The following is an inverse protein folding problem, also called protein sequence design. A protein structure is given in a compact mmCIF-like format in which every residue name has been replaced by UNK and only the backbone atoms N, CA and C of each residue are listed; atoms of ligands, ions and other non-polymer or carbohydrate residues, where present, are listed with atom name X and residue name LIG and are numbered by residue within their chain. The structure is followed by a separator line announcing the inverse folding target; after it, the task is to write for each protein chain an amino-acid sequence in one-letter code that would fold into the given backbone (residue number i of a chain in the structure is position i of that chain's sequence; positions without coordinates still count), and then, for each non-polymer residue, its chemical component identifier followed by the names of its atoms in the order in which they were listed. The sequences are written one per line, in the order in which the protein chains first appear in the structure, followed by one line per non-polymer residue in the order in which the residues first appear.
data_IF_554452985523
#
_entry.id   IF_554452985523
#
_cell.length_a   1.000
_cell.length_b   1.000
_cell.length_c   1.000
_cell.angle_alpha   90.00
_cell.angle_beta   90.00
_cell.angle_gamma   90.00
#
_symmetry.space_group_name_H-M   'P 1'
#
loop_
_entity.id
_entity.type
_entity.pdbx_description
1 polymer ?
#
# COMPACT_ATOMS: atom_id res chain seq x y z
N UNK A 1 22.54 -41.72 14.50
CA UNK A 1 22.43 -40.87 13.44
C UNK A 1 21.40 -40.69 12.22
N UNK A 2 20.40 -41.48 12.22
CA UNK A 2 19.46 -41.80 11.51
C UNK A 2 18.03 -40.49 11.70
N UNK A 3 17.94 -40.31 13.01
CA UNK A 3 16.75 -39.53 12.98
C UNK A 3 17.16 -37.75 12.89
N UNK A 4 18.34 -37.92 12.38
CA UNK A 4 18.51 -36.38 12.32
C UNK A 4 18.47 -35.82 10.71
N UNK A 5 19.05 -37.13 9.79
CA UNK A 5 18.40 -36.54 8.70
C UNK A 5 16.95 -36.57 7.82
N UNK A 6 15.83 -37.58 8.67
CA UNK A 6 14.81 -37.42 8.58
C UNK A 6 14.10 -36.01 9.08
N UNK A 7 14.51 -35.09 10.02
CA UNK A 7 14.33 -33.73 10.54
C UNK A 7 14.63 -32.81 8.92
N UNK A 8 16.25 -32.57 8.87
CA UNK A 8 16.37 -32.11 7.83
C UNK A 8 15.15 -32.18 6.37
N UNK A 9 15.39 -33.38 6.06
CA UNK A 9 14.83 -33.86 4.85
C UNK A 9 13.25 -33.19 4.74
N UNK A 10 12.26 -33.21 5.95
CA UNK A 10 10.83 -32.57 6.48
C UNK A 10 11.15 -30.94 6.26
N UNK A 11 12.11 -30.56 6.85
CA UNK A 11 12.19 -28.74 6.64
C UNK A 11 12.58 -28.51 5.59
N UNK A 12 13.58 -29.11 4.84
CA UNK A 12 13.44 -29.02 3.40
C UNK A 12 12.47 -28.86 2.43
N UNK A 13 11.79 -29.90 2.50
CA UNK A 13 10.21 -30.43 1.71
C UNK A 13 9.23 -29.37 2.10
N UNK A 14 8.96 -29.04 3.77
CA UNK A 14 8.11 -27.98 3.84
C UNK A 14 8.50 -26.59 4.03
N UNK A 15 9.85 -26.51 3.13
CA UNK A 15 10.51 -24.89 2.40
C UNK A 15 10.44 -24.93 1.58
N UNK A 16 9.95 -26.51 0.48
CA UNK A 16 9.72 -25.84 -1.01
C UNK A 16 8.00 -25.79 -1.03
N UNK A 17 7.46 -25.99 -0.25
CA UNK A 17 5.63 -25.93 -0.30
C UNK A 17 6.02 -24.52 -0.10
N UNK A 18 6.64 -23.46 0.62
CA UNK A 18 6.34 -22.40 0.89
C UNK A 18 6.67 -21.39 -0.39
N UNK A 19 5.41 -21.23 -1.15
CA UNK A 19 4.78 -20.12 -1.97
C UNK A 19 5.65 -20.40 -3.42
N UNK A 20 4.90 -20.80 -4.37
CA UNK A 20 5.38 -20.28 -6.04
C UNK A 20 5.88 -18.81 -5.96
N UNK A 21 7.22 -19.11 -6.28
CA UNK A 21 8.62 -17.75 -6.02
C UNK A 21 7.65 -16.87 -7.43
N UNK A 22 7.06 -16.98 -7.90
CA UNK A 22 6.46 -16.00 -9.49
C UNK A 22 4.79 -15.42 -9.24
N UNK A 23 4.90 -14.33 -8.61
CA UNK A 23 3.80 -13.43 -8.38
C UNK A 23 3.99 -12.59 -9.65
N UNK A 24 4.80 -12.83 -10.90
CA UNK A 24 4.64 -11.80 -12.22
C UNK A 24 3.51 -12.29 -12.55
N UNK A 25 2.54 -10.93 -12.76
CA UNK A 25 1.33 -11.31 -13.35
C UNK A 25 1.14 -11.48 -14.68
N UNK A 26 0.42 -12.43 -15.24
CA UNK A 26 0.66 -12.46 -16.80
C UNK A 26 -0.08 -10.97 -17.81
N UNK A 27 0.56 -11.13 -18.77
CA UNK A 27 0.29 -9.61 -19.33
C UNK A 27 -0.84 -9.29 -19.79
N UNK A 28 -1.70 -9.97 -20.09
CA UNK A 28 -3.86 -10.12 -19.93
C UNK A 28 -4.03 -9.63 -18.10
N UNK A 29 -3.56 -10.00 -17.74
CA UNK A 29 -3.96 -9.77 -16.10
C UNK A 29 -3.34 -8.35 -16.18
N UNK A 30 -2.41 -8.12 -16.23
CA UNK A 30 -2.11 -6.92 -15.46
C UNK A 30 -2.53 -5.58 -16.35
N UNK A 31 -2.82 -6.09 -17.52
CA UNK A 31 -3.27 -4.84 -18.79
C UNK A 31 -4.82 -4.97 -18.23
N UNK A 32 -5.25 -5.77 -17.28
CA UNK A 32 -6.72 -5.28 -16.72
C UNK A 32 -6.71 -4.68 -15.53
N UNK A 33 -5.74 -4.66 -14.86
CA UNK A 33 -5.88 -3.59 -13.65
C UNK A 33 -5.61 -1.93 -13.88
N UNK A 34 -5.44 -1.64 -14.86
CA UNK A 34 -5.81 -0.19 -15.43
C UNK A 34 -7.52 0.41 -16.13
N UNK A 35 -8.05 -0.98 -15.90
CA UNK A 35 -9.71 -0.72 -16.18
C UNK A 35 -10.65 -0.55 -14.66
N UNK A 36 -10.28 0.35 -14.34
CA UNK A 36 -10.91 0.35 -12.83
C UNK A 36 -11.94 2.02 -13.38
N UNK A 37 -13.47 1.22 -12.82
CA UNK A 37 -14.19 1.87 -12.82
C UNK A 37 -14.70 3.10 -11.60
N UNK A 38 -14.14 4.71 -11.73
CA UNK A 38 -14.44 5.70 -10.84
C UNK A 38 -15.84 5.77 -11.24
N UNK A 39 -16.74 6.36 -9.77
CA UNK A 39 -17.85 6.70 -9.70
C UNK A 39 -17.75 8.32 -10.28
N UNK A 40 -18.52 9.21 -10.95
CA UNK A 40 -18.72 10.57 -11.66
C UNK A 40 -18.22 11.46 -10.87
N UNK A 41 -17.69 11.53 -9.39
CA UNK A 41 -17.24 12.17 -8.54
C UNK A 41 -15.81 11.95 -8.72
N UNK A 42 -15.15 10.88 -9.53
CA UNK A 42 -14.03 10.62 -9.33
C UNK A 42 -13.05 10.55 -8.23
N UNK A 43 -14.04 10.49 -7.05
CA UNK A 43 -13.63 9.66 -5.69
C UNK A 43 -13.57 8.43 -5.43
N UNK A 44 -14.59 7.87 -5.17
CA UNK A 44 -14.73 6.11 -5.28
C UNK A 44 -14.59 5.26 -6.26
N UNK A 45 -15.26 4.38 -6.24
CA UNK A 45 -15.46 3.28 -7.22
C UNK A 45 -14.90 1.67 -7.85
N UNK A 46 -14.79 1.06 -8.35
CA UNK A 46 -14.84 -0.52 -8.23
C UNK A 46 -13.78 -0.75 -8.37
N UNK A 47 -12.89 -1.60 -7.81
CA UNK A 47 -11.43 -2.94 -8.37
C UNK A 47 -12.10 -3.18 -9.92
N UNK A 48 -10.81 -3.85 -10.69
CA UNK A 48 -11.25 -4.16 -11.70
C UNK A 48 -11.95 -6.09 -11.07
N UNK A 49 -12.60 -6.86 -12.02
CA UNK A 49 -13.03 -8.50 -11.36
C UNK A 49 -11.17 -8.79 -11.55
N UNK A 50 -10.83 -8.39 -11.94
CA UNK A 50 -9.41 -9.36 -12.08
C UNK A 50 -8.70 -8.99 -10.88
N UNK A 51 -8.62 -7.73 -10.36
CA UNK A 51 -7.94 -7.74 -8.79
C UNK A 51 -9.02 -8.89 -7.92
N UNK A 52 -10.08 -9.10 -7.92
CA UNK A 52 -10.69 -9.87 -6.95
C UNK A 52 -10.31 -11.60 -7.23
N UNK A 53 -10.05 -11.55 -8.38
CA UNK A 53 -9.46 -12.95 -8.92
C UNK A 53 -8.43 -13.29 -8.38
N UNK A 54 -7.47 -12.37 -8.36
CA UNK A 54 -6.10 -12.70 -8.05
C UNK A 54 -6.21 -12.65 -6.31
N UNK A 55 -7.11 -12.67 -5.59
CA UNK A 55 -6.89 -12.48 -4.31
C UNK A 55 -6.53 -11.31 -3.62
N UNK A 56 -6.84 -10.09 -4.16
CA UNK A 56 -6.20 -8.82 -3.62
C UNK A 56 -4.93 -8.77 -3.60
N UNK A 57 -3.87 -9.40 -4.28
CA UNK A 57 -2.38 -9.30 -3.21
C UNK A 57 -1.82 -8.39 -3.06
N UNK A 58 -2.17 -6.54 -3.20
CA UNK A 58 -1.58 -5.32 -3.26
C UNK A 58 -2.24 -5.29 -1.80
N UNK A 59 -2.76 -5.62 -1.03
CA UNK A 59 -3.69 -5.78 0.35
C UNK A 59 -3.24 -6.27 1.30
N UNK A 60 -2.47 -7.52 0.85
CA UNK A 60 -1.51 -7.67 2.07
C UNK A 60 -0.54 -8.60 1.99
N UNK A 61 0.09 -8.79 0.64
CA UNK A 61 0.94 -9.37 0.39
C UNK A 61 2.39 -8.76 0.54
N UNK A 62 3.70 -9.02 1.14
CA UNK A 62 4.44 -8.84 1.95
C UNK A 62 5.79 -8.52 1.00
N UNK A 63 5.59 -9.24 -0.23
CA UNK A 63 6.06 -8.89 -1.63
C UNK A 63 5.55 -7.46 -2.19
N UNK A 64 4.87 -7.57 -2.50
CA UNK A 64 4.24 -6.19 -3.21
C UNK A 64 3.90 -5.13 -2.26
N UNK A 65 3.50 -4.99 -0.64
CA UNK A 65 3.79 -4.19 0.00
C UNK A 65 5.78 -3.63 0.56
N UNK A 66 6.26 -4.43 -0.01
CA UNK A 66 7.69 -4.09 0.33
C UNK A 66 8.33 -3.41 -1.13
N UNK A 67 7.34 -3.78 -2.44
CA UNK A 67 7.81 -2.99 -3.50
C UNK A 67 7.32 -1.77 -3.58
N UNK A 68 5.99 -1.60 -2.88
CA UNK A 68 5.00 0.02 -2.40
C UNK A 68 6.15 0.76 -2.06
N UNK A 69 6.40 0.19 -0.97
CA UNK A 69 7.40 1.08 -0.03
C UNK A 69 8.96 1.56 -0.98
N UNK A 70 9.09 0.80 -1.38
CA UNK A 70 10.46 1.29 -2.22
C UNK A 70 10.01 2.15 -3.38
N UNK A 71 9.24 2.12 -3.69
CA UNK A 71 8.46 2.71 -4.86
C UNK A 71 8.40 4.39 -4.23
N UNK A 72 7.70 4.01 -3.37
CA UNK A 72 7.37 5.73 -2.32
C UNK A 72 8.78 6.05 -2.73
N UNK A 73 9.97 5.71 -1.91
CA UNK A 73 11.04 6.34 -1.74
C UNK A 73 11.80 6.93 -3.16
N UNK A 74 11.78 5.78 -3.81
CA UNK A 74 12.25 6.27 -5.63
C UNK A 74 11.97 7.49 -6.00
N UNK A 75 10.27 6.95 -6.33
CA UNK A 75 9.45 8.30 -6.82
C UNK A 75 9.26 9.69 -6.07
N UNK A 76 9.79 9.75 -5.02
CA UNK A 76 10.22 10.66 -3.92
C UNK A 76 8.22 11.07 -3.61
N UNK A 77 7.72 10.40 -3.30
CA UNK A 77 6.20 10.56 -2.62
C UNK A 77 6.75 11.48 -1.46
N UNK A 78 7.77 11.10 -0.69
CA UNK A 78 8.06 11.53 0.91
C UNK A 78 8.43 13.10 0.56
N UNK A 79 8.84 13.59 -0.44
CA UNK A 79 9.30 14.96 -0.63
C UNK A 79 8.16 15.70 -0.33
N UNK A 80 7.06 15.51 -0.49
CA UNK A 80 5.38 16.22 -0.39
C UNK A 80 4.60 15.53 0.92
N UNK A 81 4.57 13.95 1.11
CA UNK A 81 3.83 13.17 2.27
C UNK A 81 4.63 13.17 3.49
N UNK A 82 5.65 13.53 3.39
CA UNK A 82 6.73 12.77 4.59
C UNK A 82 6.46 11.15 4.42
N UNK A 83 6.79 10.53 5.78
CA UNK A 83 6.27 9.29 6.31
C UNK A 83 5.00 9.35 6.27
N UNK A 84 4.27 9.86 5.83
CA UNK A 84 2.56 10.02 5.76
C UNK A 84 2.12 10.29 6.61
N UNK A 85 2.79 11.38 6.92
CA UNK A 85 2.58 12.87 8.18
C UNK A 85 2.11 13.98 7.29
N UNK A 86 2.24 13.85 6.20
CA UNK A 86 1.99 15.31 5.25
C UNK A 86 3.14 16.16 5.16
N UNK A 87 2.35 16.70 4.45
CA UNK A 87 3.76 18.98 5.05
C UNK A 87 3.17 19.09 3.69
N UNK A 88 3.78 19.29 2.13
CA UNK A 88 3.29 20.06 1.39
C UNK A 88 2.01 19.49 0.63
N UNK A 89 2.03 18.18 0.43
CA UNK A 89 0.79 16.71 0.50
C UNK A 89 0.14 16.97 1.73
N UNK A 90 -1.08 16.80 1.62
CA UNK A 90 -1.68 15.96 2.29
C UNK A 90 -1.48 14.52 3.35
N UNK A 91 -1.65 14.96 4.87
CA UNK A 91 -1.26 13.39 5.73
C UNK A 91 -2.04 12.19 4.97
N UNK A 92 -1.50 10.87 5.50
CA UNK A 92 -2.06 10.04 5.13
C UNK A 92 -2.75 9.16 7.00
N UNK A 93 -2.22 9.49 8.11
CA UNK A 93 -2.15 9.40 9.28
C UNK A 93 -3.32 10.03 9.82
N UNK A 94 -4.00 11.29 9.49
CA UNK A 94 -5.15 12.22 10.27
C UNK A 94 -6.43 11.60 10.06
N UNK A 95 -6.54 10.47 9.56
CA UNK A 95 -8.07 9.68 9.07
C UNK A 95 -8.61 10.31 7.68
N UNK A 96 -8.01 11.65 7.52
CA UNK A 96 -9.01 12.51 6.23
C UNK A 96 -8.25 12.17 5.19
N UNK A 97 -9.35 11.33 3.93
CA UNK A 97 -8.48 10.71 2.70
C UNK A 97 -9.67 12.02 1.66
N UNK A 98 -8.88 12.66 1.41
CA UNK A 98 -10.07 14.24 0.30
C UNK A 98 -10.62 12.76 -0.07
N UNK A 99 -9.90 11.97 -1.06
CA UNK A 99 -10.28 11.52 -2.52
C UNK A 99 -10.53 9.89 -1.91
N UNK A 100 -11.06 9.56 -0.74
CA UNK A 100 -11.24 8.11 -0.37
C UNK A 100 -9.89 7.18 0.28
N UNK A 101 -10.21 6.81 1.15
CA UNK A 101 -9.04 5.24 1.14
C UNK A 101 -9.32 4.41 0.18
N UNK A 102 -10.25 3.95 -0.22
CA UNK A 102 -10.35 2.75 -1.20
C UNK A 102 -9.32 2.37 -1.97
N UNK A 103 -8.92 1.01 -2.34
CA UNK A 103 -7.86 0.88 -3.41
C UNK A 103 -8.23 1.62 -4.62
N UNK A 104 -9.23 2.03 -5.25
CA UNK A 104 -8.86 2.27 -6.55
C UNK A 104 -8.96 3.51 -6.46
N UNK A 105 -9.33 4.18 -5.45
CA UNK A 105 -9.27 5.83 -5.17
C UNK A 105 -7.61 6.27 -4.70
N UNK A 106 -7.14 5.56 -4.10
CA UNK A 106 -5.54 5.54 -4.16
C UNK A 106 -4.87 5.35 -5.61
N UNK A 107 -5.13 4.14 -6.09
CA UNK A 107 -4.47 3.85 -7.23
C UNK A 107 -4.80 5.00 -8.62
N UNK A 108 -6.30 5.29 -8.40
CA UNK A 108 -6.72 6.74 -9.70
C UNK A 108 -5.75 8.02 -9.05
N UNK A 109 -5.90 8.56 -7.65
CA UNK A 109 -4.74 9.31 -7.72
C UNK A 109 -3.39 9.23 -8.00
N UNK A 110 -2.79 7.99 -7.66
CA UNK A 110 -1.49 7.83 -8.04
C UNK A 110 -1.30 8.04 -9.56
N UNK A 111 -2.34 7.11 -10.03
CA UNK A 111 -2.01 6.85 -11.82
C UNK A 111 -2.42 8.33 -12.73
N UNK A 112 -3.63 8.99 -12.08
CA UNK A 112 -4.42 10.44 -12.51
C UNK A 112 -3.71 11.62 -12.16
N UNK A 113 -2.72 11.79 -11.32
CA UNK A 113 -2.48 12.56 -9.95
C UNK A 113 -3.91 13.68 -9.57
N UNK A 114 -3.75 14.31 -8.56
CA UNK A 114 -4.98 15.18 -8.43
C UNK A 114 -4.57 16.93 -8.51
N UNK A 115 -5.78 17.81 -8.56
CA UNK A 115 -5.26 18.98 -8.60
C UNK A 115 -4.48 19.25 -7.31
N UNK A 116 -3.97 20.78 -7.99
CA UNK A 116 -3.39 21.56 -6.11
C UNK A 116 -2.10 20.63 -6.33
N UNK A 117 -1.48 20.18 -6.79
CA UNK A 117 0.16 19.77 -7.82
C UNK A 117 0.65 18.44 -7.14
N UNK A 118 -0.64 17.56 -6.67
CA UNK A 118 -0.23 16.14 -6.80
C UNK A 118 0.40 15.57 -8.43
N UNK A 119 1.13 15.10 -9.10
CA UNK A 119 1.22 14.57 -10.41
C UNK A 119 0.94 13.07 -10.83
N UNK A 120 0.51 12.90 -12.19
CA UNK A 120 0.21 12.26 -12.62
C UNK A 120 1.85 10.94 -12.44
N UNK A 121 1.84 9.66 -12.66
CA UNK A 121 2.15 8.96 -12.72
C UNK A 121 2.12 7.68 -13.68
N UNK A 122 1.15 7.66 -14.11
CA UNK A 122 0.68 6.80 -15.51
C UNK A 122 1.64 6.54 -16.73
N UNK A 123 2.57 7.43 -17.06
CA UNK A 123 3.37 7.67 -17.77
C UNK A 123 5.10 7.11 -17.68
N UNK A 124 5.18 6.99 -15.84
CA UNK A 124 6.40 6.92 -15.09
C UNK A 124 6.56 5.57 -14.77
N UNK A 125 4.98 4.69 -14.10
CA UNK A 125 5.40 3.73 -13.35
C UNK A 125 4.08 2.64 -14.32
N UNK A 126 4.44 1.13 -14.41
CA UNK A 126 3.42 0.39 -15.28
C UNK A 126 2.36 0.28 -13.78
N UNK A 127 1.09 -0.33 -14.29
CA UNK A 127 -0.19 -0.61 -13.72
C UNK A 127 0.43 -0.97 -12.05
N UNK A 128 1.18 -2.61 -12.55
CA UNK A 128 1.40 -3.38 -11.16
C UNK A 128 2.32 -2.62 -10.16
N UNK A 129 3.07 -1.47 -10.56
CA UNK A 129 4.03 -0.57 -9.76
C UNK A 129 2.62 0.31 -8.84
N UNK A 130 1.87 1.40 -9.63
CA UNK A 130 1.19 2.09 -9.15
C UNK A 130 0.56 1.33 -8.02
N UNK A 131 -0.03 -0.15 -8.57
CA UNK A 131 -1.51 -0.91 -7.46
C UNK A 131 -0.46 -1.00 -6.27
N UNK A 132 1.06 -1.67 -6.39
CA UNK A 132 1.76 -2.07 -5.35
C UNK A 132 2.36 -0.98 -4.35
N UNK A 133 2.17 0.43 -4.96
CA UNK A 133 2.30 1.80 -3.77
C UNK A 133 1.03 1.89 -3.54
N UNK A 134 0.10 2.00 -3.69
CA UNK A 134 -1.19 2.18 -3.59
C UNK A 134 -1.12 1.23 -2.03
N UNK A 135 -0.84 -0.38 -2.55
CA UNK A 135 -1.15 -1.07 -1.31
C UNK A 135 -0.17 -0.75 -0.02
N UNK A 136 0.59 -0.54 -0.22
CA UNK A 136 1.86 0.52 0.96
C UNK A 136 1.41 1.72 1.53
N UNK A 137 0.74 2.57 0.57
CA UNK A 137 -0.06 3.99 1.09
C UNK A 137 -1.18 3.55 1.79
N UNK A 138 -1.96 2.71 1.71
CA UNK A 138 -2.72 2.27 2.75
C UNK A 138 -2.57 1.32 4.11
N UNK A 139 -1.17 1.03 3.93
CA UNK A 139 -0.49 0.41 5.28
C UNK A 139 -0.30 1.91 5.94
N UNK A 140 -0.16 2.85 5.50
CA UNK A 140 0.52 3.73 6.40
C UNK A 140 -0.84 4.69 6.97
N UNK A 141 -1.64 4.89 6.46
CA UNK A 141 -2.86 5.88 7.27
C UNK A 141 -3.90 4.80 7.81
N UNK A 142 -3.47 3.17 8.17
CA UNK A 142 -4.11 2.69 9.25
C UNK A 142 -5.50 2.13 8.96
N UNK A 143 -6.15 2.60 7.79
CA UNK A 143 -7.39 1.90 7.41
C UNK A 143 -8.16 0.49 7.56
N UNK A 144 -7.20 -0.43 7.66
CA UNK A 144 -7.12 -1.61 7.95
C UNK A 144 -5.70 -1.93 8.62
N UNK A 145 -5.45 -2.67 9.86
CA UNK A 145 -4.85 -3.94 10.41
C UNK A 145 -3.75 -4.68 9.02
N UNK A 146 -3.55 -4.32 8.54
CA UNK A 146 -3.06 -5.21 7.61
C UNK A 146 -2.11 -6.46 7.69
N UNK A 147 -2.02 -7.82 8.17
CA UNK A 147 -1.32 -8.72 9.15
C UNK A 147 0.10 -8.80 8.01
N UNK A 148 0.41 -7.73 7.18
CA UNK A 148 1.65 -7.91 6.77
C UNK A 148 2.57 -6.58 6.68
N UNK A 149 3.52 -7.19 7.77
CA UNK A 149 4.80 -5.93 7.33
C UNK A 149 5.06 -5.53 6.30
N UNK A 150 5.19 -4.61 5.90
CA UNK A 150 6.01 -3.72 4.84
C UNK A 150 7.73 -4.14 4.58
N UNK A 151 8.13 -5.23 5.03
CA UNK A 151 9.82 -5.93 4.84
C UNK A 151 9.93 -5.33 6.99
N UNK A 152 10.78 -6.11 7.05
CA UNK A 152 11.46 -5.80 8.50
C UNK A 152 13.14 -4.64 7.81
N UNK A 153 12.60 -3.46 8.13
CA UNK A 153 14.09 -2.61 7.93
C UNK A 153 14.89 -2.87 9.01
N UNK A 154 16.47 -3.33 9.03
CA UNK A 154 17.43 -3.20 10.49
C UNK A 154 17.92 -1.72 10.28
N UNK A 155 17.02 -0.63 10.05
CA UNK A 155 17.59 0.59 10.83
C UNK A 155 16.86 0.78 11.87
N UNK A 156 17.63 1.57 13.15
CA UNK A 156 17.77 1.42 14.83
C UNK A 156 15.81 2.11 14.84
N UNK A 157 15.42 1.22 15.24
CA UNK A 157 13.81 1.99 15.55
C UNK A 157 13.81 2.85 16.51
N UNK A 158 13.33 4.21 16.71
CA UNK A 158 13.37 4.98 17.24
C UNK A 158 12.10 4.68 18.27
N UNK A 159 11.12 3.79 17.92
CA UNK A 159 9.21 3.51 17.76
C UNK A 159 9.26 2.30 17.86
N UNK A 160 8.23 1.29 18.53
CA UNK A 160 8.01 -0.11 18.85
C UNK A 160 7.51 -0.17 17.14
N UNK A 161 7.45 -1.99 16.69
CA UNK A 161 7.56 -2.15 15.74
C UNK A 161 6.10 -1.88 15.13
N UNK A 162 5.38 -1.19 14.00
CA UNK A 162 4.47 -1.05 13.57
C UNK A 162 3.57 -2.31 13.10
N UNK A 163 4.14 -3.68 13.80
CA UNK A 163 3.48 -4.63 13.35
C UNK A 163 2.47 -5.35 14.71
N UNK A 164 3.04 -4.71 15.82
CA UNK A 164 2.60 -5.01 17.26
C UNK A 164 1.46 -3.94 18.14
N UNK A 165 0.90 -2.72 17.79
CA UNK A 165 -0.16 -1.89 18.59
C UNK A 165 -0.82 -1.80 17.82
N UNK A 166 -2.41 -1.60 18.14
CA UNK A 166 -3.10 -1.02 17.44
C UNK A 166 -2.67 0.99 17.94
N UNK A 167 -3.24 1.49 16.37
CA UNK A 167 -2.77 3.02 16.60
C UNK A 167 -3.27 4.00 17.78
N UNK A 168 -3.83 3.67 18.51
CA UNK A 168 -4.30 3.75 19.61
C UNK A 168 -3.33 4.37 20.66
N UNK A 169 -2.57 3.14 20.73
CA UNK A 169 -1.32 3.16 21.80
C UNK A 169 0.23 3.98 21.00
N UNK A 170 0.17 4.40 20.09
CA UNK A 170 1.23 5.35 19.27
C UNK A 170 0.88 6.64 19.25
N UNK A 171 0.08 7.14 19.84
CA UNK A 171 -0.30 8.79 19.69
C UNK A 171 -1.37 9.44 20.98
N UNK A 172 -0.84 9.67 21.77
CA UNK A 172 -1.26 10.59 23.04
C UNK A 172 -2.08 11.50 22.92
N UNK A 173 -2.02 11.91 21.37
CA UNK A 173 -2.78 13.26 20.80
C UNK A 173 -3.34 12.82 19.56
N UNK A 174 -4.87 12.87 20.29
CA UNK A 174 -6.21 12.26 19.86
C UNK A 174 -6.33 12.93 18.17
N UNK A 175 -6.88 12.84 17.35
CA UNK A 175 -6.78 12.79 15.86
C UNK A 175 -6.74 14.88 15.51
N UNK A 176 -5.55 15.54 15.58
CA UNK A 176 -5.49 16.47 14.96
C UNK A 176 -6.53 17.17 14.51
N UNK A 177 -6.77 18.13 15.14
CA UNK A 177 -7.91 18.70 14.48
C UNK A 177 -8.33 18.68 13.34
N UNK A 178 -9.64 18.86 12.53
CA UNK A 178 -9.96 19.24 11.18
C UNK A 178 -9.38 20.45 10.90
N UNK A 179 -8.89 20.41 9.52
CA UNK A 179 -8.02 21.59 8.97
C UNK A 179 -9.11 21.69 8.09
N UNK A 180 -9.67 22.81 8.29
CA UNK A 180 -11.29 22.83 7.23
C UNK A 180 -10.69 23.95 5.90
N UNK A 181 -9.73 23.53 5.54
CA UNK A 181 -8.86 24.28 4.59
C UNK A 181 -8.33 23.67 3.32
N UNK A 182 -8.82 22.07 3.59
CA UNK A 182 -8.05 20.83 3.41
C UNK A 182 -8.85 19.85 2.59
N UNK A 183 -10.27 20.38 2.14
CA UNK A 183 -11.35 20.06 1.73
C UNK A 183 -11.71 20.52 0.75
N UNK A 184 -12.65 20.29 -0.16
CA UNK A 184 -13.65 20.65 -1.32
C UNK A 184 -14.39 21.18 -0.73
N UNK A 185 -14.77 22.75 -0.55
CA UNK A 185 -15.99 23.14 0.36
C UNK A 185 -17.48 22.64 -0.77
N UNK A 186 -18.36 22.68 0.02
CA UNK A 186 -19.57 22.68 -0.63
C UNK A 186 -20.10 23.25 -1.82
#
# INVERSE_FOLDING_TARGET
MAGVLFLAASGAILGWFRQPRELRLDPPLSANLDRIKLMPNGISGSPPESYFAIGKPYESDAWNLSQGKRLYAWFGCGSCHGDGRGGVGPSFLDGWWLYGPEMVSIVASIRDGRPHGMPAFRDRMTSEQIWQLAGYVQTIGSYKPKVAAPSRNDDRQTRPAENRGPAKILFDEGPAGVHPDQGPTP
#
